data_IF_353265147113
#
_entry.id   IF_353265147113
#
_cell.length_a   1.000
_cell.length_b   1.000
_cell.length_c   1.000
_cell.angle_alpha   90.00
_cell.angle_beta   90.00
_cell.angle_gamma   90.00
#
_symmetry.space_group_name_H-M   'P 1'
#
loop_
_entity.id
_entity.type
_entity.pdbx_description
1 polymer ?
#
# COMPACT_ATOMS: atom_id res chain seq x y z
N UNK A 1 4.12 28.15 2.73
CA UNK A 1 3.89 27.09 3.61
C UNK A 1 4.29 26.12 3.38
N UNK A 2 5.13 26.03 5.25
CA UNK A 2 5.61 25.19 5.45
C UNK A 2 5.10 23.69 5.24
N UNK A 3 6.46 23.26 4.10
CA UNK A 3 6.17 21.43 3.49
C UNK A 3 6.43 21.17 5.25
N UNK A 4 5.17 20.36 5.99
CA UNK A 4 5.64 19.39 6.94
C UNK A 4 6.13 18.30 6.62
N UNK A 5 7.01 17.85 7.50
CA UNK A 5 7.55 16.68 7.17
C UNK A 5 6.51 15.47 7.49
N UNK A 6 6.14 14.90 6.26
CA UNK A 6 4.47 14.09 6.61
C UNK A 6 5.01 12.65 7.21
N UNK A 7 4.32 12.60 8.29
CA UNK A 7 4.48 10.80 8.84
C UNK A 7 3.17 10.40 8.49
N UNK A 8 3.83 9.06 8.51
CA UNK A 8 3.06 7.98 8.04
C UNK A 8 3.23 6.64 9.10
N UNK A 9 2.34 5.57 9.22
CA UNK A 9 2.41 4.37 9.80
C UNK A 9 3.73 3.46 9.02
N UNK A 10 4.80 3.15 9.05
CA UNK A 10 5.85 2.61 8.61
C UNK A 10 6.10 0.86 9.25
N UNK A 11 5.29 -0.33 8.81
CA UNK A 11 5.41 -1.34 9.46
C UNK A 11 4.92 -2.01 8.88
N UNK A 12 4.88 -3.47 8.95
CA UNK A 12 5.12 -5.16 8.04
C UNK A 12 4.48 -6.06 9.24
N UNK A 13 3.41 -6.51 8.55
CA UNK A 13 2.50 -8.13 9.31
C UNK A 13 2.35 -8.89 8.70
N UNK A 14 1.59 -9.98 9.11
CA UNK A 14 1.24 -11.37 8.13
C UNK A 14 -0.37 -10.73 9.21
N UNK A 15 -1.18 -11.03 7.98
CA UNK A 15 -2.72 -11.25 8.18
C UNK A 15 -3.29 -10.66 9.07
N UNK A 16 -2.73 -9.31 9.29
CA UNK A 16 -3.18 -8.22 9.98
C UNK A 16 -3.33 -7.00 9.44
N UNK A 17 -4.04 -6.10 9.06
CA UNK A 17 -3.58 -4.29 8.80
C UNK A 17 -3.66 -3.61 9.93
N UNK A 18 -3.77 -4.18 11.19
CA UNK A 18 -3.54 -3.46 12.56
C UNK A 18 -1.64 -3.46 12.91
N UNK A 19 -1.16 -3.46 12.04
CA UNK A 19 0.48 -2.64 12.74
C UNK A 19 0.37 -1.24 12.59
N UNK A 20 0.85 -0.26 13.36
CA UNK A 20 1.36 1.25 12.84
C UNK A 20 2.45 1.35 14.28
N UNK A 21 3.42 2.11 13.43
CA UNK A 21 4.82 2.74 14.00
C UNK A 21 4.36 3.77 13.25
N UNK A 22 4.17 4.95 13.38
CA UNK A 22 4.86 6.33 13.32
C UNK A 22 5.75 6.91 12.85
N UNK A 23 6.30 7.27 11.44
CA UNK A 23 7.53 7.54 11.27
C UNK A 23 7.17 8.64 10.41
N UNK A 24 8.41 9.94 10.76
CA UNK A 24 8.77 10.83 9.92
C UNK A 24 9.41 10.21 8.49
N UNK A 25 8.43 10.92 6.98
CA UNK A 25 9.18 10.33 5.92
C UNK A 25 10.50 10.82 5.28
N UNK A 26 11.46 10.72 4.94
CA UNK A 26 12.56 11.20 4.62
C UNK A 26 12.47 11.95 3.21
N UNK A 27 13.11 12.80 2.85
CA UNK A 27 13.04 13.05 1.19
C UNK A 27 11.86 13.80 0.72
N UNK A 28 11.10 13.61 -0.65
CA UNK A 28 10.46 14.41 -1.38
C UNK A 28 9.40 13.25 -1.39
N UNK A 29 8.79 13.21 0.14
CA UNK A 29 7.30 11.96 -0.23
C UNK A 29 6.49 12.79 -0.22
N UNK A 30 5.28 12.19 -0.65
CA UNK A 30 4.47 12.61 -0.75
C UNK A 30 3.11 11.90 -0.21
N UNK A 31 3.37 10.64 0.26
CA UNK A 31 2.15 9.94 0.75
C UNK A 31 2.14 8.85 1.22
N UNK A 32 1.39 8.50 2.01
CA UNK A 32 1.59 7.00 2.97
C UNK A 32 0.59 6.20 2.08
N UNK A 33 1.10 5.03 2.17
CA UNK A 33 0.47 3.64 1.73
C UNK A 33 0.16 2.62 2.26
N UNK A 34 -0.48 1.93 2.03
CA UNK A 34 -0.58 0.37 2.80
C UNK A 34 -1.29 -0.34 1.67
N UNK A 35 -0.47 -1.64 1.31
CA UNK A 35 -0.68 -2.61 0.50
C UNK A 35 -0.63 -4.13 1.32
N UNK A 36 -1.56 -4.62 1.03
CA UNK A 36 -1.55 -5.75 1.37
C UNK A 36 -1.47 -6.72 0.28
N UNK A 37 -0.77 -7.82 0.27
CA UNK A 37 -0.02 -8.59 -1.05
C UNK A 37 -0.04 -9.98 -0.59
N UNK A 38 -1.06 -11.14 -1.01
CA UNK A 38 -1.17 -12.49 -1.19
C UNK A 38 0.40 -13.13 -1.65
N UNK A 39 1.42 -13.26 -0.51
CA UNK A 39 2.58 -13.78 -0.31
C UNK A 39 2.19 -15.36 -0.50
N UNK A 40 1.31 -16.08 0.02
CA UNK A 40 0.88 -17.34 0.51
C UNK A 40 -0.45 -17.55 -0.07
N UNK A 41 -1.14 -18.99 -0.03
CA UNK A 41 -2.39 -19.53 -0.48
C UNK A 41 -2.80 -19.18 0.85
N UNK A 42 -2.84 -19.21 2.06
CA UNK A 42 -3.22 -19.23 3.50
C UNK A 42 -2.62 -17.67 4.52
N UNK A 43 -2.56 -17.05 3.76
CA UNK A 43 -1.94 -15.70 4.48
C UNK A 43 -1.60 -14.67 3.63
N UNK A 44 -1.57 -13.15 3.97
CA UNK A 44 -1.55 -12.13 3.33
C UNK A 44 -0.05 -11.15 4.04
N UNK A 45 0.38 -10.31 3.31
CA UNK A 45 1.67 -9.43 3.89
C UNK A 45 0.84 -7.97 4.30
N UNK A 46 1.05 -7.34 4.88
CA UNK A 46 0.59 -5.95 4.92
C UNK A 46 2.31 -5.30 4.61
N UNK A 47 2.23 -4.18 3.99
CA UNK A 47 3.13 -3.55 4.29
C UNK A 47 2.39 -2.30 4.06
N UNK A 48 2.99 -0.83 5.19
CA UNK A 48 2.89 1.02 5.11
C UNK A 48 3.78 1.38 5.01
N UNK A 49 4.35 2.04 4.25
CA UNK A 49 5.47 2.98 3.82
C UNK A 49 5.13 4.09 3.41
N UNK A 50 5.94 4.87 3.44
CA UNK A 50 6.46 6.43 2.84
C UNK A 50 6.65 6.18 1.64
N UNK A 51 5.99 7.05 0.90
CA UNK A 51 5.94 6.62 -0.51
C UNK A 51 6.44 8.10 -1.53
N UNK A 52 6.72 8.33 -2.28
CA UNK A 52 7.17 9.60 -3.41
C UNK A 52 6.08 9.76 -4.39
N UNK A 53 5.92 8.40 -4.55
CA UNK A 53 4.57 8.02 -5.84
C UNK A 53 3.90 6.54 -5.54
N UNK A 54 2.22 6.92 -5.45
CA UNK A 54 1.33 5.97 -5.19
C UNK A 54 1.16 5.28 -6.34
N UNK A 55 1.05 3.91 -6.27
CA UNK A 55 1.16 2.65 -7.35
C UNK A 55 -0.49 2.90 -7.11
N UNK A 56 -1.48 3.42 -7.71
CA UNK A 56 -2.72 3.98 -7.66
C UNK A 56 -2.03 3.56 -9.90
N UNK A 57 -3.25 2.93 -10.08
CA UNK A 57 -3.31 2.56 -11.60
C UNK A 57 -4.20 4.20 -11.86
N UNK A 58 -3.10 4.75 -12.65
CA UNK A 58 -3.44 5.97 -13.44
C UNK A 58 -4.11 5.23 -14.59
N UNK A 59 -5.16 5.50 -15.24
CA UNK A 59 -5.38 4.68 -16.37
C UNK A 59 -5.07 4.74 -17.52
N UNK A 60 -3.71 3.89 -17.82
CA UNK A 60 -3.15 3.86 -18.73
C UNK A 60 -3.58 2.65 -20.01
N UNK A 61 -3.69 3.85 -21.08
CA UNK A 61 -4.46 3.34 -21.95
C UNK A 61 -3.39 1.62 -22.45
N UNK A 62 -4.36 0.47 -22.06
CA UNK A 62 -4.01 -0.91 -22.91
C UNK A 62 -2.66 -0.61 -23.78
N UNK A 63 -1.52 -0.95 -23.10
CA UNK A 63 -0.37 -1.32 -24.39
C UNK A 63 -0.12 -2.49 -23.69
N UNK A 64 -0.71 -3.32 -23.70
CA UNK A 64 -0.07 -5.18 -22.99
C UNK A 64 1.06 -5.31 -23.75
N UNK A 65 2.06 -5.52 -23.03
CA UNK A 65 3.44 -6.27 -22.94
C UNK A 65 2.88 -7.31 -22.48
N UNK A 66 3.13 -8.50 -23.20
CA UNK A 66 2.80 -9.64 -22.81
C UNK A 66 4.13 -9.71 -21.94
N UNK A 67 3.73 -9.79 -20.44
CA UNK A 67 4.49 -10.40 -19.34
C UNK A 67 3.52 -11.45 -18.59
N UNK A 68 3.69 -12.80 -19.03
CA UNK A 68 2.44 -13.43 -18.70
C UNK A 68 2.43 -13.48 -17.07
N UNK A 69 1.48 -12.80 -16.59
CA UNK A 69 0.82 -12.27 -15.49
C UNK A 69 -0.24 -13.57 -15.09
N UNK A 70 0.65 -14.61 -14.14
CA UNK A 70 -1.01 -15.79 -13.68
C UNK A 70 -1.46 -14.85 -13.06
N UNK A 71 -2.86 -15.21 -13.12
CA UNK A 71 -3.52 -14.65 -12.35
C UNK A 71 -3.89 -15.72 -11.19
N UNK A 72 -4.44 -15.48 -9.98
CA UNK A 72 -4.73 -13.14 -9.39
C UNK A 72 -3.40 -12.79 -8.99
N UNK A 73 -2.82 -11.85 -9.79
CA UNK A 73 -2.13 -10.88 -9.11
C UNK A 73 -2.11 -10.81 -7.33
N UNK A 74 -1.09 -10.73 -6.63
CA UNK A 74 -0.86 -11.14 -5.22
C UNK A 74 -1.57 -9.52 -4.62
N UNK A 75 -1.90 -8.50 -5.00
CA UNK A 75 -1.97 -7.38 -4.58
C UNK A 75 -3.65 -7.42 -4.30
N UNK A 76 -4.10 -7.48 -2.80
CA UNK A 76 -5.45 -7.76 -2.24
C UNK A 76 -5.65 -6.06 -1.46
N UNK A 77 -4.67 -5.59 -1.43
CA UNK A 77 -5.44 -4.31 -1.84
C UNK A 77 -4.34 -3.07 -1.48
N UNK A 78 -4.72 -1.87 -2.61
CA UNK A 78 -3.30 -0.88 -2.60
C UNK A 78 -4.00 0.74 -2.02
N UNK A 79 -3.85 1.04 -0.79
CA UNK A 79 -4.44 2.38 -0.97
C UNK A 79 -3.23 3.55 -0.77
N UNK A 80 -3.51 5.04 -1.21
CA UNK A 80 -2.29 5.95 -0.29
C UNK A 80 -3.73 7.04 -0.29
N UNK A 81 -2.36 7.95 0.82
CA UNK A 81 -3.29 9.29 1.17
C UNK A 81 -2.21 9.95 1.27
N UNK A 82 -2.39 11.55 1.65
CA UNK A 82 -1.07 12.32 1.87
C UNK A 82 -1.52 13.37 3.09
N UNK A 83 -2.08 12.41 3.68
CA UNK A 83 -2.18 13.17 5.68
C UNK A 83 -2.07 12.52 6.94
N UNK A 84 -1.33 13.26 7.69
CA UNK A 84 -0.34 12.75 8.84
C UNK A 84 -1.15 11.71 9.28
N UNK A 85 -0.37 10.45 9.22
CA UNK A 85 -0.81 9.15 9.78
C UNK A 85 -1.96 8.19 8.87
N UNK A 86 -2.40 9.01 8.06
CA UNK A 86 -3.64 8.70 7.25
C UNK A 86 -3.56 6.89 6.60
N UNK A 87 -2.16 6.10 6.89
CA UNK A 87 -2.60 5.14 6.36
C UNK A 87 -2.82 3.76 7.60
N UNK A 88 -3.83 4.46 8.62
CA UNK A 88 -4.55 2.98 9.16
C UNK A 88 -5.59 2.23 8.97
N UNK A 89 -6.02 2.51 7.79
CA UNK A 89 -7.18 1.07 7.51
C UNK A 89 -6.77 0.50 7.92
N UNK A 90 -8.44 -0.77 8.15
CA UNK A 90 -8.23 -1.87 8.04
C UNK A 90 -9.55 -2.47 7.42
N UNK A 91 -9.29 -2.76 6.33
CA UNK A 91 -10.28 -3.29 5.10
C UNK A 91 -10.39 -4.95 5.51
N UNK A 92 -11.81 -5.34 5.51
CA UNK A 92 -12.20 -6.60 5.48
C UNK A 92 -11.32 -7.25 3.87
N UNK A 93 -10.54 -7.87 3.73
CA UNK A 93 -10.44 -8.96 2.83
C UNK A 93 -11.40 -10.10 2.41
N UNK A 94 -12.14 -9.70 1.43
CA UNK A 94 -12.72 -10.85 1.09
C UNK A 94 -12.43 -11.78 -0.27
N UNK A 95 -11.94 -12.44 0.32
CA UNK A 95 -11.53 -13.85 -0.56
C UNK A 95 -12.31 -14.65 -1.53
N UNK A 96 -13.66 -14.22 -2.11
CA UNK A 96 -14.15 -15.16 -2.67
C UNK A 96 -14.46 -15.29 -3.98
N UNK A 97 -13.42 -14.44 -4.56
CA UNK A 97 -12.95 -14.42 -6.60
C UNK A 97 -11.77 -15.42 -6.95
#
# INVERSE_FOLDING_TARGET
LSAGVLRCHVCEREGSFNCTNPRQCIGQIQFCASVAVRMFARYYYISKQCMKQCPLPEAYPEVERSFVLLKPTPFLYVRCCREELCNNDNPMINDTE
#
